data_IF_523383501690
#
_entry.id   IF_523383501690
#
_cell.length_a   1.000
_cell.length_b   1.000
_cell.length_c   1.000
_cell.angle_alpha   90.00
_cell.angle_beta   90.00
_cell.angle_gamma   90.00
#
_symmetry.space_group_name_H-M   'P 1'
#
loop_
_entity.id
_entity.type
_entity.pdbx_description
1 polymer ?
#
# COMPACT_ATOMS: atom_id res chain seq x y z
N UNK A 1 14.06 -5.81 -6.36
CA UNK A 1 12.59 -5.94 -4.70
C UNK A 1 14.01 -6.29 -3.80
N UNK A 2 14.17 -5.70 -3.00
CA UNK A 2 14.57 -6.06 -1.73
C UNK A 2 13.94 -6.71 -0.06
N UNK A 3 14.64 -7.55 0.48
CA UNK A 3 13.93 -7.92 1.87
C UNK A 3 14.61 -6.86 3.00
N UNK A 4 13.41 -6.26 3.70
CA UNK A 4 13.61 -5.86 4.54
C UNK A 4 12.67 -6.37 6.14
N UNK A 5 12.93 -6.39 7.45
CA UNK A 5 12.46 -6.57 8.42
C UNK A 5 11.43 -7.89 8.11
N UNK A 6 12.26 -8.89 7.02
CA UNK A 6 11.61 -10.13 6.43
C UNK A 6 10.57 -10.14 5.65
N UNK A 7 10.19 -8.73 5.18
CA UNK A 7 8.91 -8.98 3.97
C UNK A 7 9.89 -7.63 2.38
N UNK A 8 9.63 -8.17 1.33
CA UNK A 8 9.42 -7.26 0.01
C UNK A 8 9.44 -6.05 0.23
N UNK A 9 10.19 -5.38 -0.69
CA UNK A 9 10.20 -4.08 -0.71
C UNK A 9 10.15 -3.72 -1.96
N UNK A 10 9.55 -2.54 -2.78
CA UNK A 10 9.62 -2.57 -4.43
C UNK A 10 11.13 -2.07 -4.80
N UNK A 11 11.40 -2.44 -5.82
CA UNK A 11 12.48 -1.81 -6.42
C UNK A 11 12.15 -0.09 -6.57
N UNK A 12 12.90 0.70 -5.48
CA UNK A 12 12.81 1.91 -6.05
C UNK A 12 12.45 2.52 -7.37
N UNK A 13 13.28 1.90 -8.37
CA UNK A 13 13.90 2.55 -10.04
C UNK A 13 12.51 2.13 -10.90
N UNK A 14 11.53 0.83 -9.79
CA UNK A 14 10.45 0.55 -10.96
C UNK A 14 9.35 1.27 -9.98
N UNK A 15 9.19 1.25 -8.88
CA UNK A 15 7.98 2.04 -7.85
C UNK A 15 8.89 2.73 -7.01
N UNK A 16 9.05 4.42 -6.97
CA UNK A 16 9.52 5.48 -6.19
C UNK A 16 8.55 5.49 -5.16
N UNK A 17 7.23 5.09 -5.28
CA UNK A 17 6.48 5.97 -4.50
C UNK A 17 5.77 7.34 -4.85
N UNK A 18 4.75 7.29 -5.45
CA UNK A 18 4.43 8.42 -6.02
C UNK A 18 3.32 9.16 -5.24
N UNK A 19 2.90 10.63 -5.07
CA UNK A 19 1.62 10.88 -4.08
C UNK A 19 0.90 11.91 -5.32
N UNK A 20 -0.60 12.03 -5.25
CA UNK A 20 -0.89 12.94 -5.80
C UNK A 20 -1.38 14.06 -5.16
N UNK A 21 -0.53 15.31 -5.94
CA UNK A 21 -0.17 16.93 -5.20
C UNK A 21 -1.52 17.39 -5.04
N UNK A 22 -2.80 16.96 -5.69
CA UNK A 22 -4.35 17.63 -5.53
C UNK A 22 -4.70 16.62 -4.09
N UNK A 23 -4.41 15.97 -3.76
CA UNK A 23 -5.15 15.39 -2.59
C UNK A 23 -4.29 16.10 -1.17
N UNK A 24 -4.77 16.63 -0.70
CA UNK A 24 -4.26 17.67 0.36
C UNK A 24 -4.71 16.96 1.76
N UNK A 25 -4.13 17.23 2.87
CA UNK A 25 -4.43 16.73 4.36
C UNK A 25 -6.32 17.11 4.46
N UNK A 26 -6.76 18.01 4.18
CA UNK A 26 -7.85 18.52 4.58
C UNK A 26 -8.45 18.05 3.36
N UNK A 27 -8.60 17.34 2.25
CA UNK A 27 -9.55 16.27 1.37
C UNK A 27 -9.26 14.79 1.92
N UNK A 28 -8.04 14.62 2.45
CA UNK A 28 -8.38 13.16 3.48
C UNK A 28 -8.95 12.99 4.58
N UNK A 29 -9.40 14.21 5.41
CA UNK A 29 -10.10 14.37 6.67
C UNK A 29 -10.87 14.50 6.16
N UNK A 30 -11.48 15.24 4.86
CA UNK A 30 -13.21 14.99 4.53
C UNK A 30 -13.64 13.94 4.74
N UNK A 31 -15.49 14.08 5.71
CA UNK A 31 -16.32 13.08 5.45
C UNK A 31 -16.86 12.15 3.98
N UNK A 32 -16.52 13.09 2.94
CA UNK A 32 -16.96 13.01 1.47
C UNK A 32 -16.06 12.10 0.69
N UNK A 33 -14.43 12.57 1.35
CA UNK A 33 -13.58 11.42 0.54
C UNK A 33 -13.52 9.86 0.65
N UNK A 34 -13.36 9.40 -0.68
CA UNK A 34 -13.29 7.99 -0.63
C UNK A 34 -12.18 7.93 -1.82
N UNK A 35 -11.54 6.57 -1.96
CA UNK A 35 -10.29 6.51 -2.65
C UNK A 35 -10.38 5.91 -4.25
N UNK A 36 -12.21 5.49 -3.71
CA UNK A 36 -12.74 5.11 -5.55
C UNK A 36 -12.59 6.85 -6.09
N UNK A 37 -12.72 7.83 -5.58
CA UNK A 37 -12.54 9.00 -6.55
C UNK A 37 -11.29 9.11 -7.37
N UNK A 38 -10.12 8.64 -7.29
CA UNK A 38 -8.96 8.88 -7.62
C UNK A 38 -8.46 7.28 -7.91
N UNK A 39 -9.05 6.49 -7.70
CA UNK A 39 -8.29 4.54 -7.94
C UNK A 39 -9.14 3.92 -9.53
N UNK A 40 -7.78 4.06 -10.53
CA UNK A 40 -8.33 3.61 -11.73
C UNK A 40 -8.90 4.64 -12.68
N UNK A 41 -7.92 5.64 -12.14
CA UNK A 41 -8.45 6.86 -12.70
C UNK A 41 -6.67 7.39 -14.00
N UNK A 42 -5.84 7.18 -13.56
CA UNK A 42 -4.76 7.42 -13.97
C UNK A 42 -4.10 5.81 -14.29
N UNK A 43 -4.50 4.89 -13.71
CA UNK A 43 -3.77 3.99 -14.46
C UNK A 43 -5.44 2.89 -14.23
N UNK A 44 -5.82 2.16 -15.26
CA UNK A 44 -6.79 0.58 -15.66
C UNK A 44 -5.65 -0.31 -14.79
N UNK A 45 -7.22 -1.53 -14.67
CA UNK A 45 -6.77 -2.96 -13.92
C UNK A 45 -5.83 -3.16 -14.71
N UNK A 46 -6.13 -3.37 -16.32
CA UNK A 46 -5.16 -3.78 -17.44
C UNK A 46 -3.84 -3.42 -17.49
N UNK A 47 -3.58 -2.21 -16.97
CA UNK A 47 -2.09 -1.00 -17.03
C UNK A 47 -0.93 -2.28 -15.89
N UNK A 48 -1.81 -1.67 -14.95
CA UNK A 48 -1.69 -2.10 -13.71
C UNK A 48 -0.68 -4.16 -14.03
N UNK A 49 -1.22 -4.81 -14.51
CA UNK A 49 -1.10 -6.01 -14.60
C UNK A 49 0.59 -5.46 -15.65
N UNK A 50 0.46 -4.71 -15.86
CA UNK A 50 2.08 -4.28 -16.50
C UNK A 50 3.36 -4.58 -15.66
N UNK A 51 3.14 -4.32 -14.49
CA UNK A 51 4.03 -4.42 -13.29
C UNK A 51 4.22 -5.65 -12.65
N UNK A 52 4.16 -6.42 -13.04
CA UNK A 52 4.45 -7.82 -12.67
C UNK A 52 5.55 -8.09 -13.46
N UNK A 53 5.68 -7.61 -15.25
CA UNK A 53 6.67 -7.97 -15.89
C UNK A 53 7.77 -6.64 -15.65
N UNK A 54 7.53 -5.76 -14.98
CA UNK A 54 8.28 -5.00 -14.73
C UNK A 54 9.33 -5.77 -13.55
N UNK A 55 9.25 -6.33 -12.49
CA UNK A 55 9.52 -7.04 -11.81
C UNK A 55 9.90 -8.65 -11.80
N UNK A 56 9.44 -8.74 -12.89
CA UNK A 56 10.39 -10.71 -13.88
C UNK A 56 9.06 -11.38 -12.95
N UNK A 57 7.96 -11.08 -12.37
CA UNK A 57 7.25 -12.20 -11.66
C UNK A 57 6.11 -12.48 -12.56
N UNK A 58 5.84 -14.01 -12.45
CA UNK A 58 4.68 -14.44 -13.33
C UNK A 58 3.52 -13.76 -12.77
N UNK A 59 2.14 -13.79 -14.14
CA UNK A 59 0.75 -13.55 -13.03
C UNK A 59 0.92 -14.71 -12.78
N UNK A 60 0.30 -14.39 -10.63
CA UNK A 60 -0.46 -15.52 -10.21
C UNK A 60 -2.06 -16.21 -10.90
N UNK A 61 -1.76 -17.83 -10.57
CA UNK A 61 -3.05 -18.39 -11.15
C UNK A 61 -3.96 -18.18 -10.30
N UNK A 62 -5.45 -18.40 -10.41
CA UNK A 62 -6.64 -18.24 -8.98
C UNK A 62 -5.91 -17.41 -7.99
N UNK A 63 -5.79 -16.22 -8.26
CA UNK A 63 -5.40 -14.96 -7.33
C UNK A 63 -6.69 -14.16 -7.17
N UNK A 64 -7.52 -14.75 -5.88
CA UNK A 64 -8.75 -14.37 -5.82
C UNK A 64 -9.08 -14.72 -3.92
N UNK A 65 -10.02 -14.19 -3.89
CA UNK A 65 -10.28 -14.89 -2.04
C UNK A 65 -9.14 -15.50 -1.35
N UNK A 66 -9.95 -16.17 -0.88
CA UNK A 66 -8.82 -17.11 -0.16
C UNK A 66 -7.57 -17.38 -0.93
N UNK A 67 -7.65 -17.51 -1.76
CA UNK A 67 -6.32 -18.02 -2.63
C UNK A 67 -5.73 -17.31 -3.44
N UNK A 68 -5.56 -15.55 -2.83
CA UNK A 68 -4.84 -14.64 -3.44
C UNK A 68 -3.47 -14.65 -2.49
N UNK A 69 -2.96 -14.64 -3.85
CA UNK A 69 -1.40 -14.67 -2.88
C UNK A 69 -0.24 -13.35 -3.23
N UNK A 70 -0.99 -12.67 -4.10
CA UNK A 70 -0.94 -11.24 -4.74
C UNK A 70 -1.29 -9.56 -5.05
N UNK A 71 -0.90 -9.00 -4.66
CA UNK A 71 -2.20 -7.64 -4.91
C UNK A 71 -1.39 -6.79 -5.68
N UNK A 72 -1.42 -5.92 -6.62
CA UNK A 72 -0.99 -4.95 -7.48
C UNK A 72 -1.39 -3.82 -6.71
N UNK A 73 -0.66 -2.92 -5.92
CA UNK A 73 -1.28 -2.04 -4.82
C UNK A 73 -0.20 -0.90 -5.09
N UNK A 74 -0.80 -0.08 -4.01
CA UNK A 74 -0.01 1.28 -4.36
C UNK A 74 1.31 1.28 -3.06
N UNK A 75 2.49 1.72 -3.34
CA UNK A 75 3.27 1.41 -2.15
C UNK A 75 2.80 2.88 -1.48
N UNK A 76 3.09 4.13 -1.92
CA UNK A 76 1.95 4.77 -0.99
C UNK A 76 0.69 5.08 -1.09
N UNK A 77 -0.12 4.70 -0.20
CA UNK A 77 -1.80 4.14 -0.44
C UNK A 77 -2.24 5.28 -0.62
N UNK A 78 -3.55 5.07 -1.42
CA UNK A 78 -4.69 6.37 -1.57
C UNK A 78 -4.94 7.38 0.06
N UNK A 79 -5.26 6.44 0.63
CA UNK A 79 -5.83 7.06 2.16
C UNK A 79 -4.95 8.34 2.55
N UNK A 80 -3.49 8.01 2.18
CA UNK A 80 -1.74 9.10 2.06
C UNK A 80 -1.79 10.04 1.05
N UNK A 81 -3.04 9.99 -0.24
CA UNK A 81 -3.01 10.85 -1.38
C UNK A 81 -2.12 10.42 -2.19
N UNK A 82 -1.54 8.85 -2.10
CA UNK A 82 -0.90 8.22 -3.28
C UNK A 82 -1.78 8.54 -4.83
N UNK A 83 -0.59 8.42 -5.92
CA UNK A 83 -1.01 8.80 -6.93
C UNK A 83 -1.58 7.18 -7.23
N UNK A 84 -2.23 7.46 -8.29
CA UNK A 84 -2.88 5.82 -8.76
C UNK A 84 -1.95 5.16 -10.32
N UNK A 85 -1.44 6.24 -10.88
CA UNK A 85 -0.21 6.01 -11.93
C UNK A 85 0.75 5.50 -11.71
N UNK A 86 1.42 4.08 -12.46
CA UNK A 86 2.46 2.94 -12.62
C UNK A 86 3.58 2.98 -11.66
N UNK A 87 4.04 4.47 -11.42
CA UNK A 87 5.04 4.50 -11.14
C UNK A 87 5.26 4.41 -9.46
N UNK A 88 3.43 4.48 -8.69
CA UNK A 88 3.43 4.18 -7.52
C UNK A 88 3.37 2.70 -7.40
N UNK A 89 2.63 1.87 -8.49
CA UNK A 89 1.81 0.20 -8.63
C UNK A 89 3.20 -0.41 -8.33
N UNK A 90 3.28 -1.82 -7.04
CA UNK A 90 4.15 -2.68 -7.20
C UNK A 90 3.63 -4.14 -7.29
N UNK A 91 3.88 -5.33 -6.98
CA UNK A 91 3.38 -6.60 -6.88
C UNK A 91 3.41 -6.95 -5.51
N UNK A 92 2.73 -6.55 -4.63
CA UNK A 92 2.56 -7.27 -2.99
C UNK A 92 2.35 -8.37 -3.06
N UNK A 93 3.47 -9.37 -3.37
CA UNK A 93 3.43 -10.87 -3.09
C UNK A 93 3.55 -11.23 -1.98
N UNK A 94 2.92 -12.47 -1.24
CA UNK A 94 3.07 -13.20 0.08
C UNK A 94 3.14 -14.38 -0.23
N UNK A 95 3.17 -15.35 0.86
CA UNK A 95 3.37 -16.35 0.94
C UNK A 95 1.98 -17.96 0.93
N UNK A 96 1.65 -18.57 -0.11
CA UNK A 96 0.53 -19.01 0.13
C UNK A 96 -0.28 -20.06 0.72
N UNK A 97 0.75 -20.32 1.86
CA UNK A 97 0.86 -21.52 3.03
C UNK A 97 0.25 -20.79 4.09
N UNK A 98 0.25 -19.77 4.35
CA UNK A 98 -0.22 -18.66 5.68
C UNK A 98 -1.83 -17.99 5.46
N UNK A 99 -2.52 -18.11 6.31
CA UNK A 99 -3.84 -17.22 6.71
C UNK A 99 -3.85 -15.99 6.10
N UNK A 100 -4.76 -15.79 5.23
CA UNK A 100 -5.20 -14.60 3.97
C UNK A 100 -4.18 -13.46 5.22
N UNK A 101 -4.85 -12.92 6.15
CA UNK A 101 -4.01 -11.89 6.70
C UNK A 101 -3.21 -11.92 7.07
N UNK A 102 -1.82 -12.64 7.17
CA UNK A 102 -0.89 -12.98 7.41
C UNK A 102 0.05 -12.92 5.88
N UNK A 103 -0.77 -12.75 4.57
CA UNK A 103 -0.19 -12.60 3.44
C UNK A 103 0.51 -11.28 3.32
N UNK A 104 1.43 -11.21 3.45
CA UNK A 104 2.12 -9.76 3.06
C UNK A 104 1.41 -8.36 2.25
N UNK A 105 0.70 -8.53 1.44
CA UNK A 105 -0.13 -7.51 1.00
C UNK A 105 -0.94 -6.83 2.22
N UNK A 106 -1.58 -7.89 2.96
CA UNK A 106 -2.80 -7.78 4.32
C UNK A 106 -1.50 -7.35 5.82
N UNK A 107 -0.41 -7.52 5.67
CA UNK A 107 0.48 -7.11 6.55
C UNK A 107 0.60 -5.66 6.44
N UNK A 108 0.91 -5.08 5.13
CA UNK A 108 1.06 -3.65 4.55
C UNK A 108 -0.25 -2.88 4.86
N UNK A 109 -1.57 -3.45 4.76
CA UNK A 109 -3.23 -2.73 4.80
C UNK A 109 -2.76 -2.28 6.36
N UNK A 110 -1.91 -2.98 7.05
CA UNK A 110 -2.08 -2.63 8.32
C UNK A 110 -1.40 -1.38 8.75
N UNK A 111 -0.10 -1.74 8.24
CA UNK A 111 1.08 -0.53 8.18
C UNK A 111 0.24 1.03 7.44
N UNK A 112 -0.59 0.84 6.45
CA UNK A 112 -1.55 2.20 5.54
C UNK A 112 -2.75 2.27 6.48
N UNK A 113 -2.99 1.23 7.37
CA UNK A 113 -4.48 1.58 8.18
C UNK A 113 -3.94 2.67 9.55
N UNK A 114 -2.93 2.62 10.09
CA UNK A 114 -1.87 3.12 10.82
C UNK A 114 -1.87 4.34 10.53
N UNK A 115 -1.11 4.43 9.55
CA UNK A 115 -0.68 5.46 8.99
C UNK A 115 -1.92 6.38 8.39
N UNK A 116 -2.75 6.12 8.05
CA UNK A 116 -4.09 7.15 7.30
C UNK A 116 -4.37 7.81 8.59
N UNK A 117 -5.01 7.07 10.05
CA UNK A 117 -4.95 7.47 11.17
C UNK A 117 -4.60 8.13 11.97
N UNK A 118 -3.14 7.95 11.62
CA UNK A 118 -2.28 8.57 12.53
C UNK A 118 -2.24 10.38 11.67
N UNK A 119 -2.30 10.48 10.58
CA UNK A 119 -2.38 11.69 9.75
C UNK A 119 -3.46 12.54 10.00
N UNK A 120 -4.43 11.46 9.80
CA UNK A 120 -5.74 12.40 9.73
C UNK A 120 -6.43 12.61 11.32
N UNK A 121 -5.61 12.06 12.39
CA UNK A 121 -5.65 12.45 13.51
C UNK A 121 -4.88 13.56 13.79
N UNK A 122 -3.55 14.26 12.89
CA UNK A 122 -2.92 14.97 12.85
C UNK A 122 -1.63 14.57 13.94
N UNK A 123 -1.16 13.46 14.25
CA UNK A 123 -0.41 12.68 15.03
C UNK A 123 1.02 12.81 14.30
N UNK A 124 0.82 12.23 12.78
CA UNK A 124 1.81 12.77 11.66
C UNK A 124 1.40 13.47 10.73
N UNK A 125 2.61 14.32 10.53
CA UNK A 125 2.41 15.04 9.05
C UNK A 125 2.43 14.15 8.19
N UNK A 126 1.43 14.51 7.00
CA UNK A 126 0.92 13.45 5.38
C UNK A 126 2.38 13.69 4.64
N UNK A 127 3.51 14.29 4.77
CA UNK A 127 4.42 14.39 3.88
C UNK A 127 5.66 13.76 4.57
N UNK A 128 5.70 13.31 5.65
CA UNK A 128 6.12 12.01 6.35
C UNK A 128 5.88 10.93 6.31
N UNK A 129 4.53 10.68 6.58
CA UNK A 129 3.72 9.46 6.14
C UNK A 129 3.97 9.04 4.63
N UNK A 130 3.86 9.70 3.64
CA UNK A 130 4.42 9.58 2.07
C UNK A 130 5.81 8.80 2.39
N UNK A 131 6.61 9.46 3.12
CA UNK A 131 8.06 9.58 2.41
C UNK A 131 8.81 8.26 3.24
N UNK A 132 8.47 8.24 4.47
CA UNK A 132 8.29 6.96 5.42
C UNK A 132 7.84 5.75 4.60
N UNK A 133 6.35 5.94 4.23
CA UNK A 133 6.11 4.13 3.97
C UNK A 133 7.00 4.31 1.98
N UNK A 134 7.02 5.18 1.70
CA UNK A 134 7.93 4.97 0.40
C UNK A 134 9.30 4.39 0.52
N UNK A 135 10.11 4.89 1.21
CA UNK A 135 11.42 4.37 1.67
C UNK A 135 11.65 2.97 2.48
N UNK A 136 10.85 2.61 3.60
CA UNK A 136 10.39 1.66 4.34
C UNK A 136 9.22 1.53 4.79
N UNK A 137 8.30 0.55 3.97
CA UNK A 137 7.25 1.02 4.95
C UNK A 137 7.04 -0.48 6.18
N UNK A 138 8.17 -0.94 5.99
CA UNK A 138 8.59 -2.16 7.42
C UNK A 138 8.62 -1.55 8.07
N UNK A 139 9.29 -0.45 8.52
CA UNK A 139 9.58 0.52 9.93
C UNK A 139 8.44 0.93 10.32
N UNK A 140 6.78 0.49 10.02
CA UNK A 140 6.23 0.78 11.24
C UNK A 140 5.14 -0.67 11.47
N UNK A 141 5.90 -1.36 11.13
CA UNK A 141 5.36 -2.40 11.25
C UNK A 141 4.92 -3.02 12.84
N UNK A 142 5.66 -2.72 13.75
CA UNK A 142 5.67 -2.50 15.40
C UNK A 142 4.48 -1.80 15.75
N UNK A 143 4.79 -0.37 15.09
CA UNK A 143 3.08 0.24 15.72
C UNK A 143 2.21 0.22 15.17
N UNK A 144 2.11 -0.45 14.11
CA UNK A 144 0.75 -0.97 13.33
C UNK A 144 -0.17 -2.13 13.73
N UNK A 145 1.07 -3.25 13.73
CA UNK A 145 0.66 -3.96 14.67
C UNK A 145 -0.22 -3.46 16.14
N UNK A 146 0.69 -3.07 17.23
CA UNK A 146 0.19 -2.28 18.10
C UNK A 146 -0.99 -2.02 17.85
N UNK A 147 -1.44 -1.03 17.25
CA UNK A 147 -2.27 0.24 16.87
C UNK A 147 -3.66 -0.96 16.27
N UNK A 148 -3.45 -2.04 15.59
CA UNK A 148 -4.23 -3.22 15.85
C UNK A 148 -4.57 -4.11 16.33
N UNK A 149 -4.09 -4.50 17.64
CA UNK A 149 -4.60 -5.02 19.01
C UNK A 149 -5.22 -4.18 19.37
N UNK A 150 -5.03 -2.58 19.75
CA UNK A 150 -6.00 -1.83 20.47
C UNK A 150 -7.02 -1.36 20.19
N UNK A 151 -6.66 -1.03 18.44
CA UNK A 151 -8.17 -0.47 17.94
C UNK A 151 -9.23 -1.32 17.71
N UNK A 152 -8.94 -2.26 17.14
CA UNK A 152 -9.29 -3.77 16.78
C UNK A 152 -9.60 -3.26 15.58
N UNK A 153 -9.65 -2.59 14.93
CA UNK A 153 -9.41 -2.16 13.56
C UNK A 153 -8.13 -2.46 12.84
N UNK A 154 -8.02 -3.53 12.15
CA UNK A 154 -7.57 -3.60 10.68
C UNK A 154 -8.27 -4.29 9.82
#
# INVERSE_FOLDING_TARGET
MVIKNGYPEPDSGCTPGGANPYVTLDTLRSPSWRTGCVRNCESSESQKHLVYRWYGIPVPRNNTGATQVCELDHLVPLELGGADGLGNIWPECGPGQTSLDNRYFKVKDRVENYLAEEVRAGRMPLDEARRGIASDWTQYLDAANEYCRQSRKC
#
